data_IF_111154567114
#
_entry.id   IF_111154567114
#
_cell.length_a   1.000
_cell.length_b   1.000
_cell.length_c   1.000
_cell.angle_alpha   90.00
_cell.angle_beta   90.00
_cell.angle_gamma   90.00
#
_symmetry.space_group_name_H-M   'P 1'
#
loop_
_entity.id
_entity.type
_entity.pdbx_description
1 polymer ?
#
# COMPACT_ATOMS: atom_id res chain seq x y z
N UNK A 1 17.01 -21.85 4.05
CA UNK A 1 15.30 -21.55 4.00
C UNK A 1 15.38 -20.69 5.51
N UNK A 2 15.13 -19.31 5.39
CA UNK A 2 15.40 -18.82 6.64
C UNK A 2 13.59 -18.66 7.19
N UNK A 3 13.77 -19.65 8.22
CA UNK A 3 12.37 -19.22 8.95
C UNK A 3 12.07 -18.31 9.19
N UNK A 4 10.09 -17.80 8.62
CA UNK A 4 9.51 -16.60 8.79
C UNK A 4 9.47 -16.99 10.00
N UNK A 5 9.64 -15.28 10.97
CA UNK A 5 9.61 -15.33 12.22
C UNK A 5 8.11 -15.93 13.12
N UNK A 6 8.11 -16.18 14.38
CA UNK A 6 6.31 -17.34 14.49
C UNK A 6 5.67 -15.87 14.71
N UNK A 7 6.16 -14.66 15.02
CA UNK A 7 5.48 -13.35 14.91
C UNK A 7 4.53 -12.61 14.02
N UNK A 8 5.06 -13.26 12.55
CA UNK A 8 4.93 -12.66 11.63
C UNK A 8 3.28 -13.69 11.12
N UNK A 9 3.70 -14.99 11.01
CA UNK A 9 2.82 -15.93 11.04
C UNK A 9 1.56 -16.04 11.70
N UNK A 10 1.76 -15.69 13.24
CA UNK A 10 1.34 -15.37 14.47
C UNK A 10 0.24 -13.76 14.22
N UNK A 11 1.02 -12.72 13.40
CA UNK A 11 0.49 -11.31 13.22
C UNK A 11 -0.61 -11.98 12.18
N UNK A 12 -0.01 -12.48 10.91
CA UNK A 12 -0.78 -12.68 9.73
C UNK A 12 -2.21 -13.78 10.18
N UNK A 13 -2.07 -14.46 10.98
CA UNK A 13 -3.13 -15.69 11.08
C UNK A 13 -3.91 -14.48 12.17
N UNK A 14 -3.49 -13.80 13.61
CA UNK A 14 -4.43 -12.64 14.23
C UNK A 14 -4.90 -11.43 13.39
N UNK A 15 -4.11 -11.37 12.12
CA UNK A 15 -4.88 -10.21 11.20
C UNK A 15 -5.92 -10.48 10.41
N UNK A 16 -5.79 -12.24 10.11
CA UNK A 16 -6.95 -12.48 9.19
C UNK A 16 -8.14 -13.04 10.03
N UNK A 17 -7.67 -14.02 11.10
CA UNK A 17 -8.70 -13.31 11.89
C UNK A 17 -9.68 -12.15 12.67
N UNK A 18 -8.55 -11.33 12.56
CA UNK A 18 -9.90 -9.78 13.05
C UNK A 18 -10.24 -9.57 11.71
N UNK A 19 -9.87 -9.72 10.97
CA UNK A 19 -10.09 -9.05 9.28
C UNK A 19 -11.67 -10.12 9.30
N UNK A 20 -11.33 -11.84 9.27
CA UNK A 20 -12.62 -12.23 9.51
C UNK A 20 -13.88 -12.16 10.48
N UNK A 21 -13.28 -11.58 11.61
CA UNK A 21 -14.37 -10.78 12.67
C UNK A 21 -14.85 -9.64 12.49
N UNK A 22 -14.10 -8.90 12.11
CA UNK A 22 -14.77 -7.26 11.24
C UNK A 22 -14.95 -7.68 10.06
N UNK A 23 -14.92 -8.69 9.44
CA UNK A 23 -15.90 -9.01 8.30
C UNK A 23 -17.07 -9.42 8.41
N UNK A 24 -16.94 -10.30 9.78
CA UNK A 24 -18.32 -11.07 10.10
C UNK A 24 -19.39 -9.82 10.51
N UNK A 25 -18.68 -9.08 11.85
CA UNK A 25 -19.04 -7.63 12.50
C UNK A 25 -19.53 -6.69 11.51
N UNK A 26 -19.26 -6.31 10.45
CA UNK A 26 -19.20 -5.48 9.97
C UNK A 26 -20.53 -6.42 8.62
N UNK A 27 -20.58 -7.51 8.36
CA UNK A 27 -21.01 -8.06 7.40
C UNK A 27 -22.74 -8.01 8.42
N UNK A 28 -22.71 -7.85 9.78
CA UNK A 28 -23.99 -8.37 10.81
C UNK A 28 -24.45 -6.47 11.03
N UNK A 29 -23.90 -5.79 10.94
CA UNK A 29 -23.61 -4.57 10.89
C UNK A 29 -24.12 -3.59 9.73
N UNK A 30 -23.99 -4.58 8.22
CA UNK A 30 -24.35 -3.95 7.26
C UNK A 30 -23.34 -2.66 6.49
N UNK A 31 -22.35 -2.69 7.06
CA UNK A 31 -21.34 -1.91 7.28
C UNK A 31 -20.35 -2.38 5.79
N UNK A 32 -20.26 -3.80 5.34
CA UNK A 32 -19.73 -4.02 4.22
C UNK A 32 -20.73 -4.86 3.43
N UNK A 33 -20.58 -4.44 2.63
CA UNK A 33 -21.46 -4.86 1.13
C UNK A 33 -21.15 -6.87 1.03
N UNK A 34 -22.26 -7.46 1.07
CA UNK A 34 -22.01 -9.06 0.69
C UNK A 34 -21.05 -8.76 -0.29
N UNK A 35 -19.59 -9.44 -0.44
CA UNK A 35 -19.00 -9.42 -1.92
C UNK A 35 -20.18 -9.87 -3.39
N UNK A 36 -21.02 -10.70 -3.21
CA UNK A 36 -21.81 -11.54 -4.20
C UNK A 36 -23.01 -10.50 -4.36
N UNK A 37 -22.83 -8.91 -3.47
CA UNK A 37 -23.78 -8.10 -3.72
C UNK A 37 -22.98 -6.84 -4.47
N UNK A 38 -22.16 -6.95 -4.23
CA UNK A 38 -21.04 -5.64 -5.61
C UNK A 38 -21.22 -6.24 -6.69
N UNK A 39 -22.17 -5.00 -7.29
CA UNK A 39 -21.81 -5.07 -9.38
C UNK A 39 -20.53 -5.49 -9.71
N UNK A 40 -19.84 -6.34 -9.73
CA UNK A 40 -18.32 -5.67 -10.87
C UNK A 40 -18.90 -5.47 -12.20
N UNK A 41 -18.07 -4.86 -12.89
CA UNK A 41 -18.13 -5.13 -14.26
C UNK A 41 -17.72 -6.36 -14.56
N UNK A 42 -18.39 -6.73 -15.95
CA UNK A 42 -17.59 -8.40 -16.25
C UNK A 42 -16.28 -8.41 -16.18
N UNK A 43 -15.91 -9.74 -15.83
CA UNK A 43 -14.38 -10.10 -15.46
C UNK A 43 -13.65 -9.98 -17.45
N UNK A 44 -12.28 -9.60 -16.79
CA UNK A 44 -11.21 -9.37 -18.05
C UNK A 44 -11.53 -10.57 -18.87
N UNK A 45 -11.70 -10.19 -20.65
CA UNK A 45 -11.75 -11.50 -21.12
C UNK A 45 -10.44 -12.92 -20.84
N UNK A 46 -10.59 -13.76 -21.36
CA UNK A 46 -9.98 -15.05 -20.52
C UNK A 46 -8.10 -14.79 -21.53
N UNK A 47 -8.40 -14.32 -22.11
CA UNK A 47 -7.25 -14.22 -22.48
C UNK A 47 -5.70 -13.44 -22.10
N UNK A 48 -6.66 -11.96 -21.68
CA UNK A 48 -5.83 -11.43 -21.16
C UNK A 48 -5.89 -11.40 -19.71
N UNK A 49 -6.72 -12.90 -18.77
CA UNK A 49 -7.16 -13.07 -17.32
C UNK A 49 -5.72 -13.89 -17.21
N UNK A 50 -5.25 -14.80 -18.85
CA UNK A 50 -4.32 -15.69 -18.59
C UNK A 50 -2.77 -15.28 -18.44
N UNK A 51 -2.86 -13.89 -18.86
CA UNK A 51 -1.44 -12.90 -18.97
C UNK A 51 -1.37 -12.21 -17.95
N UNK A 52 -1.99 -11.73 -17.47
CA UNK A 52 -2.78 -10.76 -16.32
C UNK A 52 -2.30 -11.47 -14.53
N UNK A 53 -3.26 -12.57 -14.76
CA UNK A 53 -2.87 -13.45 -13.39
C UNK A 53 -1.59 -13.46 -12.91
N UNK A 54 -0.46 -13.96 -13.40
CA UNK A 54 0.93 -14.74 -13.16
C UNK A 54 1.31 -13.22 -12.96
N UNK A 55 1.48 -12.25 -13.42
CA UNK A 55 1.84 -11.05 -12.83
C UNK A 55 1.33 -10.07 -11.43
N UNK A 56 -0.09 -10.39 -11.14
CA UNK A 56 -0.65 -9.94 -9.91
C UNK A 56 -0.15 -11.25 -9.04
N UNK A 57 -0.38 -12.55 -9.02
CA UNK A 57 0.75 -13.61 -7.97
C UNK A 57 1.56 -13.61 -7.44
N UNK A 58 2.28 -12.81 -9.36
CA UNK A 58 4.06 -12.51 -8.59
C UNK A 58 4.20 -11.17 -7.59
N UNK A 59 3.05 -9.88 -7.94
CA UNK A 59 3.09 -9.05 -7.17
C UNK A 59 2.75 -9.09 -5.26
N UNK A 60 1.67 -10.35 -5.69
CA UNK A 60 1.27 -10.39 -4.48
C UNK A 60 2.29 -11.34 -3.33
N UNK A 61 2.88 -12.08 -3.81
CA UNK A 61 3.88 -12.31 -2.67
C UNK A 61 4.81 -11.62 -1.50
N UNK A 62 4.84 -12.52 -0.50
CA UNK A 62 4.77 -12.24 0.89
C UNK A 62 6.08 -11.18 1.06
N UNK A 63 7.05 -11.81 0.33
CA UNK A 63 8.55 -10.73 0.38
C UNK A 63 8.43 -9.54 -0.38
N UNK A 64 7.71 -8.95 -1.15
CA UNK A 64 7.11 -7.83 -1.69
C UNK A 64 6.57 -7.07 -0.68
N UNK A 65 4.99 -7.57 -0.31
CA UNK A 65 4.09 -6.95 0.97
C UNK A 65 5.57 -6.68 2.28
N UNK A 66 6.47 -7.37 2.63
CA UNK A 66 7.28 -7.29 3.86
C UNK A 66 7.83 -5.66 4.20
N UNK A 67 8.23 -5.96 2.72
CA UNK A 67 9.07 -4.39 2.32
C UNK A 67 8.45 -3.61 2.64
N UNK A 68 6.42 -3.30 2.43
CA UNK A 68 6.25 -2.17 2.66
C UNK A 68 5.62 -2.23 4.04
N UNK A 69 5.76 -3.32 4.61
CA UNK A 69 5.40 -3.38 6.25
C UNK A 69 6.12 -1.87 7.17
N UNK A 70 7.24 -1.78 6.82
CA UNK A 70 8.54 -0.83 7.64
C UNK A 70 7.71 0.87 7.09
N UNK A 71 6.61 1.46 6.67
CA UNK A 71 6.59 2.45 5.63
C UNK A 71 6.85 2.92 4.44
N UNK A 72 8.10 1.64 3.74
CA UNK A 72 9.14 2.25 2.72
C UNK A 72 8.01 2.15 1.53
N UNK A 73 7.74 3.49 0.87
CA UNK A 73 7.25 3.23 -0.10
C UNK A 73 7.49 2.51 -0.96
N UNK A 74 6.95 2.04 -2.28
CA UNK A 74 7.80 1.63 -3.19
C UNK A 74 8.46 2.35 -3.96
N UNK A 75 8.06 3.81 -3.93
CA UNK A 75 8.94 4.86 -5.04
C UNK A 75 9.06 6.30 -3.90
N UNK A 76 10.01 6.01 -2.92
CA UNK A 76 10.22 6.79 -2.22
C UNK A 76 10.92 7.81 -2.83
N UNK A 77 11.04 8.06 -4.11
CA UNK A 77 11.91 9.84 -4.72
C UNK A 77 10.22 10.56 -4.81
N UNK A 78 9.21 9.57 -5.19
CA UNK A 78 8.18 10.43 -5.46
C UNK A 78 7.14 11.15 -4.31
N UNK A 79 6.92 9.98 -3.23
CA UNK A 79 6.68 10.70 -1.62
C UNK A 79 7.21 11.78 -1.33
N UNK A 80 8.46 11.82 -1.40
CA UNK A 80 9.67 12.72 -1.31
C UNK A 80 9.79 14.26 -1.69
N UNK A 81 9.53 13.57 -3.39
CA UNK A 81 9.55 14.89 -4.57
C UNK A 81 8.20 15.72 -4.19
N UNK A 82 7.13 14.77 -4.08
CA UNK A 82 5.38 15.59 -4.09
C UNK A 82 5.44 16.08 -2.35
N UNK A 83 6.38 15.61 -1.51
CA UNK A 83 6.07 16.58 -0.30
C UNK A 83 7.05 17.79 -0.01
N UNK A 84 8.45 17.90 -1.14
CA UNK A 84 8.87 18.84 -1.15
C UNK A 84 7.77 19.64 -2.40
N UNK A 85 7.22 19.47 -3.22
CA UNK A 85 6.36 20.32 -4.05
C UNK A 85 4.99 21.03 -3.58
N UNK A 86 4.63 20.08 -2.43
CA UNK A 86 4.10 20.74 -1.55
C UNK A 86 4.47 21.95 -0.38
N UNK A 87 5.09 21.86 0.29
CA UNK A 87 6.11 23.39 0.51
C UNK A 87 6.25 24.08 -0.61
N UNK A 88 6.91 24.14 -1.38
CA UNK A 88 7.67 24.52 -2.76
C UNK A 88 7.11 24.26 -3.86
N UNK A 89 5.57 25.03 -4.44
CA UNK A 89 4.98 24.25 -5.44
C UNK A 89 5.83 24.70 -6.74
N UNK A 90 5.72 23.96 -7.84
CA UNK A 90 6.96 23.95 -8.90
C UNK A 90 6.28 25.17 -9.96
N UNK A 91 4.75 25.56 -9.66
CA UNK A 91 4.43 26.92 -10.53
C UNK A 91 4.92 28.49 -9.69
N UNK A 92 5.45 28.32 -8.36
CA UNK A 92 6.16 29.35 -8.25
C UNK A 92 7.42 29.57 -7.90
N UNK A 93 8.00 30.90 -7.53
CA UNK A 93 9.58 30.98 -8.18
C UNK A 93 10.00 30.50 -6.32
N UNK A 94 10.39 29.91 -5.89
CA UNK A 94 10.94 29.38 -4.84
C UNK A 94 12.82 29.26 -5.13
N UNK A 95 13.31 30.11 -4.49
CA UNK A 95 14.75 30.22 -4.53
C UNK A 95 15.19 29.15 -3.92
N UNK A 96 16.86 28.57 -4.59
CA UNK A 96 16.91 27.70 -4.16
C UNK A 96 17.23 27.33 -2.19
N UNK A 97 17.12 28.22 -1.74
CA UNK A 97 17.86 27.87 0.02
C UNK A 97 16.41 27.87 0.07
N UNK A 98 15.26 27.87 -0.40
CA UNK A 98 13.38 27.48 0.20
C UNK A 98 13.62 25.95 -0.25
N UNK A 99 13.80 25.79 -1.04
CA UNK A 99 13.87 24.32 -1.56
C UNK A 99 15.00 23.74 -0.83
N UNK A 100 15.94 24.04 -0.13
CA UNK A 100 16.71 22.97 0.33
C UNK A 100 16.34 22.90 1.48
N UNK A 101 16.00 24.34 2.58
CA UNK A 101 15.34 23.92 3.77
C UNK A 101 14.13 23.00 3.63
N UNK A 102 13.26 22.86 2.85
CA UNK A 102 12.64 22.20 2.42
C UNK A 102 13.00 20.58 2.74
N UNK A 103 13.53 20.30 1.99
CA UNK A 103 13.90 19.17 1.44
C UNK A 103 15.03 18.67 2.71
N UNK A 104 15.33 19.23 3.53
CA UNK A 104 16.23 19.30 4.92
C UNK A 104 14.97 18.89 6.34
N UNK A 105 14.39 19.31 5.81
CA UNK A 105 13.09 19.00 7.13
C UNK A 105 12.43 18.06 6.60
N UNK A 106 11.99 17.40 5.56
CA UNK A 106 11.20 16.07 5.03
C UNK A 106 12.09 14.93 5.28
N UNK A 107 13.65 15.59 4.97
CA UNK A 107 14.49 14.23 5.79
C UNK A 107 14.79 14.07 7.00
N UNK A 108 14.79 15.07 7.93
CA UNK A 108 14.55 14.68 9.55
C UNK A 108 13.46 14.33 9.91
N UNK A 109 12.21 14.32 9.18
CA UNK A 109 11.26 13.75 9.60
C UNK A 109 10.04 12.42 8.97
N UNK A 110 11.72 12.06 7.84
CA UNK A 110 11.65 10.31 7.44
C UNK A 110 12.54 9.81 7.96
N UNK A 111 13.28 10.02 9.40
CA UNK A 111 14.36 9.28 9.99
C UNK A 111 13.77 9.33 11.18
#
# INVERSE_FOLDING_TARGET
MKKIPNRIVEARENSLTLAKRTSIIMRFMGIVENPDKIKHPAPLHPDVQIHVKPIFEDLFRDILFERCLGHHTQNANENFNSTIWRLCPKHLNSGLKNVKISACYIYWIIQ
#
